data_IF_862599181046
#
_entry.id   IF_862599181046
#
_cell.length_a   1.000
_cell.length_b   1.000
_cell.length_c   1.000
_cell.angle_alpha   90.00
_cell.angle_beta   90.00
_cell.angle_gamma   90.00
#
_symmetry.space_group_name_H-M   'P 1'
#
loop_
_entity.id
_entity.type
_entity.pdbx_description
1 polymer ?
#
# COMPACT_ATOMS: atom_id res chain seq x y z
N UNK A 1 -2.70 -51.77 -23.02
CA UNK A 1 -4.28 -50.95 -23.38
C UNK A 1 -3.78 -49.72 -22.09
N UNK A 2 -3.71 -48.22 -22.43
CA UNK A 2 -3.42 -47.50 -21.92
C UNK A 2 -4.73 -46.48 -21.60
N UNK A 3 -4.48 -46.81 -19.89
CA UNK A 3 -5.83 -45.97 -19.14
C UNK A 3 -5.37 -44.69 -18.95
N UNK A 4 -6.01 -43.87 -19.62
CA UNK A 4 -5.91 -42.42 -19.71
C UNK A 4 -6.95 -41.84 -18.67
N UNK A 5 -5.87 -41.56 -17.19
CA UNK A 5 -6.54 -40.80 -16.27
C UNK A 5 -6.99 -39.63 -16.60
N UNK A 6 -8.71 -39.23 -16.95
CA UNK A 6 -9.16 -37.95 -16.78
C UNK A 6 -9.26 -37.28 -15.41
N UNK A 7 -8.28 -36.63 -15.49
CA UNK A 7 -8.33 -35.15 -13.92
C UNK A 7 -9.49 -34.45 -14.74
N UNK A 8 -10.37 -34.78 -14.10
CA UNK A 8 -11.61 -33.76 -14.02
C UNK A 8 -11.01 -32.30 -13.39
N UNK A 9 -11.35 -31.34 -14.25
CA UNK A 9 -10.47 -30.24 -13.45
C UNK A 9 -11.86 -28.95 -12.27
N UNK A 10 -11.87 -29.67 -11.45
CA UNK A 10 -12.42 -29.35 -9.68
C UNK A 10 -12.67 -27.82 -10.61
N UNK A 11 -14.41 -27.80 -10.32
CA UNK A 11 -14.86 -26.63 -10.14
C UNK A 11 -13.97 -25.47 -8.87
N UNK A 12 -13.08 -24.31 -9.53
CA UNK A 12 -12.81 -23.71 -8.48
C UNK A 12 -13.56 -22.27 -8.27
N UNK A 13 -14.20 -22.28 -7.38
CA UNK A 13 -15.20 -21.38 -7.32
C UNK A 13 -14.64 -20.03 -7.50
N UNK A 14 -15.38 -18.85 -8.28
CA UNK A 14 -14.66 -17.94 -8.49
C UNK A 14 -14.72 -17.26 -7.25
N UNK A 15 -13.47 -16.16 -7.06
CA UNK A 15 -13.12 -15.33 -5.87
C UNK A 15 -14.61 -14.86 -6.50
N UNK A 16 -15.12 -13.84 -4.68
CA UNK A 16 -16.61 -13.16 -5.03
C UNK A 16 -15.74 -12.10 -5.66
N UNK A 17 -16.46 -11.32 -6.33
CA UNK A 17 -16.65 -9.77 -6.61
C UNK A 17 -15.96 -8.45 -5.63
N UNK A 18 -14.55 -8.22 -6.05
CA UNK A 18 -13.89 -7.17 -4.99
C UNK A 18 -14.44 -6.24 -5.41
N UNK A 19 -15.28 -5.26 -5.12
CA UNK A 19 -14.89 -3.97 -5.33
C UNK A 19 -14.11 -3.25 -4.42
N UNK A 20 -12.77 -2.68 -5.77
CA UNK A 20 -11.85 -1.61 -5.20
C UNK A 20 -12.25 -0.57 -4.66
N UNK A 21 -12.31 -0.07 -3.39
CA UNK A 21 -12.71 0.95 -3.18
C UNK A 21 -11.67 2.14 -3.77
N UNK A 22 -12.64 3.21 -3.67
CA UNK A 22 -11.84 4.79 -4.43
C UNK A 22 -11.55 4.84 -5.69
N UNK A 23 -11.80 3.98 -6.33
CA UNK A 23 -11.70 3.91 -8.16
C UNK A 23 -11.78 5.31 -8.50
N UNK A 24 -11.26 5.98 -9.49
CA UNK A 24 -11.69 7.19 -10.20
C UNK A 24 -11.82 8.37 -9.46
N UNK A 25 -11.64 8.16 -7.66
CA UNK A 25 -11.39 9.64 -7.08
C UNK A 25 -9.95 10.33 -7.15
N UNK A 26 -10.03 11.84 -7.23
CA UNK A 26 -8.75 12.54 -6.59
C UNK A 26 -7.64 11.66 -6.26
N UNK A 27 -7.61 11.09 -4.90
CA UNK A 27 -6.40 10.57 -4.28
C UNK A 27 -5.90 9.27 -5.47
N UNK A 28 -6.95 8.62 -5.74
CA UNK A 28 -6.53 7.01 -7.03
C UNK A 28 -5.88 7.74 -8.21
N UNK A 29 -6.51 8.71 -8.93
CA UNK A 29 -5.94 9.56 -9.82
C UNK A 29 -4.41 9.91 -9.98
N UNK A 30 -4.28 10.17 -8.33
CA UNK A 30 -2.87 10.46 -8.29
C UNK A 30 -1.58 9.25 -7.97
N UNK A 31 -2.21 7.99 -8.16
CA UNK A 31 -1.39 6.65 -8.11
C UNK A 31 -0.92 6.24 -9.08
N UNK A 32 0.70 6.07 -9.12
CA UNK A 32 1.09 5.30 -10.42
C UNK A 32 0.34 3.84 -10.48
N UNK A 33 0.65 3.55 -12.39
CA UNK A 33 -0.17 1.89 -12.61
C UNK A 33 0.74 1.17 -11.70
N UNK A 34 2.01 1.15 -11.41
CA UNK A 34 2.41 -0.23 -9.91
C UNK A 34 2.72 -0.06 -8.92
N UNK A 35 2.01 1.27 -8.16
CA UNK A 35 1.12 1.17 -7.29
C UNK A 35 -0.63 0.65 -7.09
N UNK A 36 -1.11 0.95 -8.04
CA UNK A 36 -2.60 0.49 -8.31
C UNK A 36 -2.27 -1.29 -8.45
N UNK A 37 -1.62 -1.66 -9.30
CA UNK A 37 -0.40 -3.13 -9.18
C UNK A 37 -0.49 -3.89 -7.79
N UNK A 38 0.63 -2.89 -7.22
CA UNK A 38 0.31 -3.59 -5.71
C UNK A 38 -1.05 -3.53 -4.81
N UNK A 39 -1.80 -2.72 -4.94
CA UNK A 39 -2.70 -2.54 -4.14
C UNK A 39 -3.77 -3.62 -4.68
N UNK A 40 -3.64 -4.17 -6.08
CA UNK A 40 -4.79 -5.62 -6.66
C UNK A 40 -4.20 -6.42 -5.85
N UNK A 41 -2.51 -6.93 -5.71
CA UNK A 41 -2.06 -7.38 -4.66
C UNK A 41 -2.98 -8.06 -3.47
N UNK A 42 -2.75 -6.51 -2.79
CA UNK A 42 -3.53 -7.07 -1.44
C UNK A 42 -4.79 -7.04 -1.46
N UNK A 43 -5.70 -6.62 -2.39
CA UNK A 43 -6.97 -7.54 -2.60
C UNK A 43 -7.22 -8.12 -2.88
N UNK A 44 -6.35 -9.38 -3.76
CA UNK A 44 -5.99 -10.46 -4.34
C UNK A 44 -5.84 -11.62 -3.05
N UNK A 45 -5.26 -11.02 -1.88
CA UNK A 45 -4.95 -11.79 -0.58
C UNK A 45 -6.40 -11.54 0.44
N UNK A 46 -7.02 -10.03 -0.06
CA UNK A 46 -8.70 -9.60 0.80
C UNK A 46 -9.33 -10.81 1.06
N UNK A 47 -9.82 -11.25 2.09
CA UNK A 47 -11.09 -12.79 2.12
C UNK A 47 -11.98 -12.29 2.56
N UNK A 48 -12.26 -10.78 3.20
CA UNK A 48 -13.14 -10.08 3.31
C UNK A 48 -13.15 -9.69 4.76
N UNK A 49 -12.47 -10.96 6.13
CA UNK A 49 -11.95 -11.04 7.33
C UNK A 49 -10.74 -10.13 7.92
N UNK A 50 -9.95 -10.15 6.81
CA UNK A 50 -8.40 -9.94 6.87
C UNK A 50 -8.16 -8.77 6.62
N UNK A 51 -8.85 -7.66 6.57
CA UNK A 51 -8.80 -6.42 5.62
C UNK A 51 -7.91 -5.13 7.01
N UNK A 52 -7.43 -5.94 8.16
CA UNK A 52 -6.69 -5.09 8.40
C UNK A 52 -5.04 -6.09 9.17
N UNK A 53 -5.42 -7.15 8.38
CA UNK A 53 -4.27 -7.85 8.68
C UNK A 53 -3.18 -8.42 7.22
N UNK A 54 -3.13 -8.19 6.14
CA UNK A 54 -2.57 -8.26 4.52
C UNK A 54 -0.70 -7.98 5.21
N UNK A 55 -0.51 -8.74 4.60
CA UNK A 55 1.31 -8.55 4.20
C UNK A 55 1.48 -9.06 2.64
N UNK A 56 2.01 -7.94 2.09
CA UNK A 56 3.03 -8.55 0.96
C UNK A 56 4.62 -8.07 0.57
N UNK A 57 5.02 -9.06 0.68
CA UNK A 57 6.78 -9.16 0.63
C UNK A 57 6.72 -8.65 -0.60
N UNK A 58 8.88 -8.03 -0.73
CA UNK A 58 9.05 -7.87 -2.30
C UNK A 58 9.58 -9.08 -2.90
N UNK A 59 9.65 -10.34 -2.22
CA UNK A 59 9.80 -11.59 -3.05
C UNK A 59 8.52 -12.22 -3.63
N UNK A 60 7.59 -11.69 -3.11
CA UNK A 60 6.27 -11.77 -3.80
C UNK A 60 6.12 -11.23 -5.32
N UNK A 61 6.63 -9.74 -5.32
CA UNK A 61 6.24 -9.05 -6.62
C UNK A 61 7.79 -8.66 -6.92
N UNK A 62 8.99 -9.50 -7.13
CA UNK A 62 9.98 -9.12 -7.43
C UNK A 62 10.14 -9.39 -8.83
N UNK A 63 9.15 -10.27 -9.04
CA UNK A 63 9.32 -10.53 -11.13
C UNK A 63 8.72 -9.50 -11.49
N UNK A 64 8.20 -8.33 -10.99
CA UNK A 64 6.98 -7.49 -11.56
C UNK A 64 8.13 -5.76 -11.36
N UNK A 65 8.89 -5.89 -10.31
CA UNK A 65 9.49 -4.55 -10.18
C UNK A 65 10.49 -4.68 -9.07
N UNK A 66 11.49 -3.89 -9.17
CA UNK A 66 12.71 -3.75 -8.15
C UNK A 66 11.95 -3.49 -6.75
N UNK A 67 12.78 -3.39 -5.49
CA UNK A 67 12.53 -3.44 -4.12
C UNK A 67 12.51 -1.98 -3.71
N UNK A 68 13.64 -1.03 -4.70
CA UNK A 68 13.23 0.65 -4.46
C UNK A 68 11.88 0.80 -4.91
N UNK A 69 11.56 0.13 -5.82
CA UNK A 69 9.94 1.09 -6.34
C UNK A 69 9.00 0.67 -5.99
N UNK A 70 8.98 -0.85 -5.07
CA UNK A 70 8.49 -1.47 -4.64
C UNK A 70 7.78 -0.95 -3.30
N UNK A 71 8.81 -0.04 -2.55
CA UNK A 71 8.97 0.43 -1.29
C UNK A 71 7.94 1.62 -1.81
N UNK A 72 8.75 2.49 -2.88
CA UNK A 72 7.95 4.19 -3.47
C UNK A 72 6.40 3.76 -3.88
N UNK A 73 6.31 2.73 -4.13
CA UNK A 73 4.71 2.61 -4.60
C UNK A 73 3.36 2.20 -3.31
N UNK A 74 4.13 1.62 -2.38
CA UNK A 74 3.57 1.09 -1.04
C UNK A 74 3.78 2.41 -0.29
N UNK A 75 4.51 3.49 -0.26
CA UNK A 75 4.19 4.69 0.06
C UNK A 75 3.42 5.54 -0.74
N UNK A 76 3.12 5.63 -1.69
CA UNK A 76 2.08 6.17 -2.46
C UNK A 76 0.99 5.47 -2.06
N UNK A 77 0.68 4.89 -2.03
CA UNK A 77 -0.94 4.30 -1.00
C UNK A 77 -1.07 4.37 -0.07
N UNK A 78 0.17 4.21 0.87
CA UNK A 78 0.05 4.83 2.14
C UNK A 78 -0.16 6.17 2.15
N UNK A 79 0.29 7.09 1.62
CA UNK A 79 0.56 8.35 1.48
C UNK A 79 -1.00 8.91 1.26
N UNK A 80 -1.67 8.62 -0.03
CA UNK A 80 -2.69 8.98 -0.44
C UNK A 80 -4.12 8.04 0.45
N UNK A 81 -3.81 7.39 1.16
CA UNK A 81 -4.85 6.52 2.43
C UNK A 81 -5.59 5.91 1.55
N UNK A 82 -5.00 5.30 1.16
CA UNK A 82 -5.41 3.44 0.70
C UNK A 82 -4.88 2.29 1.80
N UNK A 83 -3.68 2.79 1.65
CA UNK A 83 -3.37 1.54 3.13
C UNK A 83 -2.75 2.26 4.46
N UNK A 84 -2.75 1.58 5.49
CA UNK A 84 -2.19 1.97 6.63
C UNK A 84 -1.08 0.89 7.08
N UNK A 85 -0.26 1.16 7.71
CA UNK A 85 0.87 0.36 8.55
C UNK A 85 0.24 0.17 9.70
N UNK A 86 -0.06 -1.11 10.14
CA UNK A 86 -0.62 -1.76 11.35
C UNK A 86 0.54 -2.68 11.83
N UNK A 87 1.45 -3.24 11.65
CA UNK A 87 2.55 -3.54 12.23
C UNK A 87 3.86 -3.13 11.20
N UNK A 88 4.77 -2.79 12.01
CA UNK A 88 6.53 -2.36 11.09
C UNK A 88 6.83 -4.02 11.11
N UNK A 89 7.61 -4.73 10.44
CA UNK A 89 8.18 -5.72 10.17
C UNK A 89 9.59 -5.09 11.10
N UNK A 90 10.23 -5.78 11.74
CA UNK A 90 11.59 -5.17 12.52
C UNK A 90 12.66 -6.67 12.39
N UNK A 91 13.03 -6.87 14.10
CA UNK A 91 13.98 -7.55 14.67
C UNK A 91 13.68 -9.55 13.93
N UNK A 92 12.41 -9.88 13.98
CA UNK A 92 12.51 -11.14 13.97
C UNK A 92 11.98 -11.79 12.44
N UNK A 93 12.61 -11.47 11.39
CA UNK A 93 11.81 -11.76 9.83
C UNK A 93 10.73 -11.57 9.67
N UNK A 94 9.89 -10.92 10.57
CA UNK A 94 8.34 -10.87 10.56
C UNK A 94 8.12 -9.39 9.72
N UNK A 95 7.11 -10.09 8.29
CA UNK A 95 6.74 -9.31 7.32
C UNK A 95 6.23 -8.09 8.41
N UNK A 96 5.85 -6.64 7.42
CA UNK A 96 5.07 -5.89 7.92
C UNK A 96 3.81 -6.08 7.42
N UNK A 97 2.61 -5.48 8.43
CA UNK A 97 1.10 -5.86 8.83
C UNK A 97 0.84 -4.56 7.88
N UNK A 98 -0.14 -4.85 7.02
CA UNK A 98 -0.95 -3.35 6.63
C UNK A 98 -2.30 -3.70 6.50
N UNK A 99 -3.27 -2.39 6.63
CA UNK A 99 -4.88 -2.61 6.44
C UNK A 99 -5.17 -1.83 5.09
N UNK A 100 -6.27 -2.58 5.00
CA UNK A 100 -6.72 -1.48 3.23
C UNK A 100 -7.68 -0.62 4.37
N UNK A 101 -7.07 0.77 3.73
CA UNK A 101 -7.86 2.17 4.77
C UNK A 101 -8.62 2.72 4.01
N UNK A 102 -9.25 3.85 4.57
CA UNK A 102 -10.81 4.85 3.96
C UNK A 102 -10.09 6.00 4.35
N UNK A 103 -9.08 6.34 4.59
CA UNK A 103 -8.48 7.60 4.96
C UNK A 103 -8.29 8.47 3.26
N UNK A 104 -8.22 7.59 2.21
CA UNK A 104 -8.49 8.60 1.30
C UNK A 104 -9.78 9.29 1.08
N UNK A 105 -10.83 8.44 2.11
CA UNK A 105 -12.25 9.88 2.05
C UNK A 105 -12.21 10.99 2.22
N UNK A 106 -11.27 11.02 3.26
CA UNK A 106 -10.98 12.47 4.01
C UNK A 106 -10.24 13.24 2.88
N UNK A 107 -8.71 12.76 2.54
CA UNK A 107 -8.41 13.48 1.27
C UNK A 107 -8.78 13.83 0.03
N UNK A 108 -9.96 13.10 -0.13
CA UNK A 108 -10.66 13.48 -0.97
C UNK A 108 -11.51 14.60 -0.85
N UNK A 109 -12.03 15.47 0.29
CA UNK A 109 -12.22 16.48 0.58
C UNK A 109 -11.36 17.53 0.75
N UNK A 110 -9.77 17.44 0.70
CA UNK A 110 -8.79 18.30 1.17
C UNK A 110 -7.95 18.28 0.57
N UNK A 111 -8.33 19.05 -0.87
CA UNK A 111 -7.18 19.05 -2.02
C UNK A 111 -5.52 19.84 -2.02
N UNK A 112 -5.84 20.22 -0.41
CA UNK A 112 -4.31 21.07 -0.29
C UNK A 112 -3.54 19.87 0.18
N UNK A 113 -3.72 18.81 1.10
CA UNK A 113 -3.48 17.99 1.77
C UNK A 113 -2.77 16.94 0.54
N UNK A 114 -3.66 16.46 -0.07
CA UNK A 114 -2.98 15.38 -1.53
C UNK A 114 -1.90 16.29 -2.00
N UNK A 115 -2.12 17.59 -2.15
CA UNK A 115 -0.90 18.42 -2.89
C UNK A 115 0.15 18.11 -2.37
N UNK A 116 0.34 18.39 -0.67
CA UNK A 116 1.44 18.33 -0.11
C UNK A 116 1.77 17.01 0.39
N UNK A 117 0.87 15.54 0.13
CA UNK A 117 1.47 14.52 0.23
C UNK A 117 2.39 14.37 -1.57
N UNK A 118 1.45 14.83 -2.18
CA UNK A 118 2.53 14.37 -3.71
C UNK A 118 3.74 15.40 -3.76
N UNK A 119 3.99 16.03 -3.04
CA UNK A 119 5.34 17.27 -3.32
C UNK A 119 6.20 16.42 -2.19
N UNK A 120 5.79 15.82 -1.03
CA UNK A 120 6.92 15.02 0.06
C UNK A 120 7.27 13.85 -0.73
N UNK A 121 6.10 13.02 -1.54
CA UNK A 121 6.76 12.04 -2.09
C UNK A 121 7.30 11.82 -3.06
N UNK A 122 7.35 13.35 -4.17
CA UNK A 122 8.23 13.61 -4.73
C UNK A 122 9.59 13.88 -4.51
N UNK A 123 9.84 14.84 -2.88
CA UNK A 123 10.83 14.92 -2.48
C UNK A 123 12.15 13.29 -2.04
N UNK A 124 11.09 12.71 -1.39
CA UNK A 124 11.15 10.99 -1.18
C UNK A 124 12.00 10.42 -2.05
N UNK A 125 10.87 10.64 -3.48
CA UNK A 125 11.84 10.01 -4.65
C UNK A 125 13.03 10.47 -5.33
N UNK A 126 13.40 12.04 -5.11
CA UNK A 126 15.00 12.64 -5.54
C UNK A 126 15.93 12.46 -4.62
N UNK A 127 15.62 12.25 -3.11
CA UNK A 127 16.00 11.95 -2.18
C UNK A 127 17.17 9.90 -2.55
N UNK A 128 15.87 9.46 -2.42
CA UNK A 128 16.26 7.82 -2.90
C UNK A 128 17.04 7.42 -3.86
N UNK A 129 17.61 8.01 -4.81
CA UNK A 129 18.31 8.35 -6.07
C UNK A 129 19.77 8.60 -6.00
N UNK A 130 20.33 9.10 -4.95
CA UNK A 130 21.33 9.34 -5.07
C UNK A 130 22.07 8.39 -3.91
N UNK A 131 23.62 8.04 -3.69
CA UNK A 131 23.88 7.05 -2.81
C UNK A 131 23.65 7.01 -1.46
N UNK A 132 23.61 6.23 -0.22
CA UNK A 132 22.73 6.61 1.15
C UNK A 132 24.14 7.41 2.10
N UNK A 133 23.85 8.00 2.50
CA UNK A 133 24.39 8.07 3.97
C UNK A 133 23.41 8.30 5.03
N UNK A 134 23.96 8.25 6.31
CA UNK A 134 22.96 8.26 7.70
C UNK A 134 21.96 9.05 7.49
N UNK A 135 22.57 10.82 7.44
CA UNK A 135 21.87 12.16 7.21
C UNK A 135 20.65 12.12 6.50
N UNK A 136 20.14 11.28 4.94
CA UNK A 136 19.59 11.23 4.16
C UNK A 136 18.65 10.52 4.32
N UNK A 137 19.25 9.14 4.83
CA UNK A 137 18.29 8.18 5.98
C UNK A 137 17.51 8.91 7.03
N UNK A 138 17.87 9.76 7.75
CA UNK A 138 16.95 10.55 8.43
C UNK A 138 16.04 11.14 8.17
N UNK A 139 16.51 11.73 7.14
CA UNK A 139 16.01 12.82 6.37
C UNK A 139 14.35 12.31 5.51
N UNK A 140 14.88 10.98 4.40
CA UNK A 140 13.69 10.40 4.22
C UNK A 140 13.16 9.83 5.19
N UNK A 141 12.97 9.23 6.27
CA UNK A 141 12.19 9.38 7.48
C UNK A 141 11.68 10.61 8.55
N UNK A 142 12.09 11.59 8.24
CA UNK A 142 11.04 12.54 8.70
C UNK A 142 10.20 13.44 7.84
N UNK A 143 10.53 12.87 6.42
CA UNK A 143 9.48 13.52 5.12
C UNK A 143 8.57 11.75 5.57
N UNK A 144 8.60 10.93 5.81
CA UNK A 144 7.92 10.03 5.64
C UNK A 144 6.76 9.85 6.82
N UNK A 145 7.05 10.48 7.98
CA UNK A 145 6.29 10.58 9.46
C UNK A 145 6.05 12.08 9.35
N UNK A 146 5.89 13.17 8.28
CA UNK A 146 4.86 13.99 7.69
C UNK A 146 3.64 13.51 6.92
N UNK A 147 4.26 13.08 5.95
CA UNK A 147 2.80 12.19 5.29
C UNK A 147 2.27 11.70 6.27
N UNK A 148 2.58 10.46 7.12
CA UNK A 148 1.75 9.67 8.09
C UNK A 148 0.71 11.06 9.09
N UNK A 149 1.50 12.22 9.02
CA UNK A 149 0.96 13.11 9.82
C UNK A 149 -0.56 13.42 9.54
N UNK A 150 -0.07 14.07 8.33
CA UNK A 150 -1.00 14.87 7.35
C UNK A 150 -2.41 13.63 7.13
N UNK A 151 -1.98 12.23 6.85
CA UNK A 151 -3.26 11.48 6.83
C UNK A 151 -3.61 10.98 7.90
N UNK A 152 -3.57 11.02 8.93
CA UNK A 152 -4.06 10.67 10.48
C UNK A 152 -5.25 11.58 10.50
N UNK A 153 -6.45 11.50 11.00
CA UNK A 153 -7.10 11.52 11.20
C UNK A 153 -7.22 12.51 12.59
N UNK A 154 -7.54 13.94 13.06
CA UNK A 154 -7.69 14.39 13.92
C UNK A 154 -8.58 13.59 15.35
N UNK A 155 -7.89 12.46 16.09
CA UNK A 155 -8.70 12.05 17.06
C UNK A 155 -9.82 12.38 17.41
N UNK A 156 -11.08 11.53 17.46
CA UNK A 156 -12.03 11.39 17.51
C UNK A 156 -11.71 11.41 19.30
N UNK A 157 -11.54 12.03 20.12
CA UNK A 157 -11.82 11.90 21.83
C UNK A 157 -13.49 11.03 21.95
N UNK A 158 -12.93 9.60 22.14
CA UNK A 158 -13.97 8.89 22.57
C UNK A 158 -14.17 9.49 23.74
N UNK A 159 -15.24 10.67 23.55
CA UNK A 159 -16.31 11.09 25.16
C UNK A 159 -16.40 9.56 25.72
N UNK A 160 -16.01 10.02 27.48
CA UNK A 160 -16.45 8.78 28.02
C UNK A 160 -17.58 8.85 28.42
#
# INVERSE_FOLDING_TARGET
>A
MESKTRNEKAYKPKKPFQAVEGIGTPPWRKLDMGAIGIFMEFYNKFNGFNRYNLSLTYREVNKKMSSLIFTRFLWQLIGFGFLDIRRTGRLMRNCSLYGISNRWRELNTEPEKLIKIEQLLKQIKLLMRKPGSQKKRMEIWKLRNKILKLGKHPQIKHVQ
#
